data_IF_477999705671
#
_entry.id   IF_477999705671
#
_cell.length_a   1.000
_cell.length_b   1.000
_cell.length_c   1.000
_cell.angle_alpha   90.00
_cell.angle_beta   90.00
_cell.angle_gamma   90.00
#
_symmetry.space_group_name_H-M   'P 1'
#
loop_
_entity.id
_entity.type
_entity.pdbx_description
1 polymer ?
#
# COMPACT_ATOMS: atom_id res chain seq x y z
N UNK A 1 -8.78 -6.11 2.32
CA UNK A 1 -9.30 -6.24 3.29
C UNK A 1 -10.17 -5.75 3.83
N UNK A 2 -10.70 -6.64 4.58
CA UNK A 2 -12.29 -6.28 5.50
C UNK A 2 -11.77 -6.32 7.10
N UNK A 3 -12.17 -5.34 7.66
CA UNK A 3 -11.33 -5.36 9.46
C UNK A 3 -12.62 -4.78 9.90
N UNK A 4 -13.20 -5.27 10.93
CA UNK A 4 -14.67 -5.12 11.64
C UNK A 4 -14.12 -3.96 12.15
N UNK A 5 -15.04 -3.07 12.96
CA UNK A 5 -14.36 -2.11 13.80
C UNK A 5 -15.82 -1.85 14.67
N UNK A 6 -15.91 -0.97 16.21
CA UNK A 6 -16.49 -0.49 17.06
C UNK A 6 -17.46 0.43 16.73
N UNK A 7 -16.59 1.26 16.42
CA UNK A 7 -17.11 2.90 16.07
C UNK A 7 -18.12 3.04 14.64
N UNK A 8 -18.94 3.89 14.71
CA UNK A 8 -19.96 4.37 13.46
C UNK A 8 -18.50 4.61 12.44
N UNK A 9 -19.08 4.63 11.03
CA UNK A 9 -18.56 4.41 10.03
C UNK A 9 -17.57 4.11 9.16
N UNK A 10 -16.76 4.00 7.97
CA UNK A 10 -16.17 3.51 7.56
C UNK A 10 -14.83 4.26 7.03
N UNK A 11 -13.39 3.77 7.21
CA UNK A 11 -11.99 4.61 6.83
C UNK A 11 -11.34 3.09 5.49
N UNK A 12 -11.56 3.86 4.95
CA UNK A 12 -10.55 3.67 3.20
C UNK A 12 -9.50 3.52 3.35
N UNK A 13 -8.44 2.63 3.26
CA UNK A 13 -7.35 3.08 2.70
C UNK A 13 -6.43 2.29 1.99
N UNK A 14 -6.07 3.19 1.44
CA UNK A 14 -5.81 2.87 -0.70
C UNK A 14 -4.35 3.05 -0.91
N UNK A 15 -3.97 1.90 -1.77
CA UNK A 15 -2.55 1.65 -2.26
C UNK A 15 -2.64 1.03 -3.57
N UNK A 16 -1.86 0.80 -4.18
CA UNK A 16 -1.20 -0.29 -5.51
C UNK A 16 0.18 -1.31 -4.91
N UNK A 17 0.10 -2.10 -6.04
CA UNK A 17 1.46 -3.26 -5.67
C UNK A 17 1.95 -3.57 -7.22
N UNK A 18 1.42 -2.75 -8.34
CA UNK A 18 1.75 -2.77 -9.92
C UNK A 18 2.99 -1.25 -9.54
N UNK A 19 4.13 -1.59 -10.51
CA UNK A 19 5.30 -1.12 -10.72
C UNK A 19 5.20 0.00 -11.84
N UNK A 20 6.02 1.30 -11.81
CA UNK A 20 6.89 1.78 -12.88
C UNK A 20 7.61 0.59 -13.52
N UNK A 21 8.00 0.65 -14.98
CA UNK A 21 9.39 -0.10 -15.25
C UNK A 21 10.38 0.37 -14.92
N UNK A 22 11.54 -0.63 -15.22
CA UNK A 22 12.65 0.22 -15.18
C UNK A 22 12.68 1.46 -15.67
N UNK A 23 14.74 2.46 -15.35
CA UNK A 23 14.42 3.45 -15.91
C UNK A 23 16.56 3.57 -15.74
N UNK A 24 16.78 4.36 -16.55
CA UNK A 24 18.50 4.50 -16.13
C UNK A 24 18.47 5.53 -15.39
N UNK A 25 19.94 5.67 -14.63
CA UNK A 25 20.32 6.48 -14.15
C UNK A 25 20.70 6.29 -12.24
N UNK A 26 20.70 5.31 -12.22
CA UNK A 26 20.93 4.46 -10.65
C UNK A 26 22.22 4.58 -10.58
N UNK A 27 22.26 5.16 -9.07
CA UNK A 27 23.89 4.89 -8.37
C UNK A 27 24.75 3.32 -8.97
N UNK A 28 25.75 3.45 -8.53
CA UNK A 28 26.56 2.35 -8.58
C UNK A 28 26.53 1.67 -7.25
N UNK A 29 25.96 0.48 -7.08
CA UNK A 29 25.21 -0.87 -6.17
C UNK A 29 24.07 -0.54 -5.95
N UNK A 30 23.01 0.06 -6.90
CA UNK A 30 21.51 0.44 -6.74
C UNK A 30 20.92 -0.24 -8.03
N UNK A 31 19.52 -0.40 -7.92
CA UNK A 31 19.18 -1.13 -9.08
C UNK A 31 17.23 -0.95 -8.59
N UNK A 32 16.79 -1.03 -9.66
CA UNK A 32 14.90 -1.45 -9.17
C UNK A 32 14.83 -2.96 -8.86
N UNK A 33 15.36 -3.44 -8.85
CA UNK A 33 15.15 -5.02 -8.23
C UNK A 33 15.80 -5.48 -7.47
N UNK A 34 16.82 -4.96 -6.64
CA UNK A 34 17.84 -4.63 -5.43
C UNK A 34 17.13 -4.60 -4.36
N UNK A 35 16.63 -4.55 -3.56
CA UNK A 35 16.69 -3.99 -1.88
C UNK A 35 17.29 -3.62 -1.78
N UNK A 36 18.15 -2.16 -1.32
CA UNK A 36 19.36 -2.01 -0.82
C UNK A 36 18.49 -0.75 0.18
N UNK A 37 18.72 -0.66 2.00
CA UNK A 37 18.73 -0.20 2.73
C UNK A 37 20.00 0.37 3.21
N UNK A 38 20.52 2.43 2.66
CA UNK A 38 21.47 2.54 3.03
C UNK A 38 21.25 4.27 3.52
N UNK A 39 21.68 4.44 5.06
CA UNK A 39 21.53 6.26 5.14
C UNK A 39 20.06 6.13 5.48
N UNK A 40 19.40 4.77 6.16
CA UNK A 40 18.40 4.90 6.59
C UNK A 40 16.99 5.00 5.86
N UNK A 41 17.19 4.78 4.57
CA UNK A 41 16.20 4.50 3.24
C UNK A 41 16.50 3.44 2.52
N UNK A 42 15.29 2.65 2.06
CA UNK A 42 15.08 1.83 1.33
C UNK A 42 15.46 1.90 -0.27
N UNK A 43 16.11 1.53 -0.59
CA UNK A 43 16.39 1.58 -2.34
C UNK A 43 15.67 0.34 -3.15
N UNK A 44 14.78 0.81 -3.85
CA UNK A 44 14.38 -0.35 -4.88
C UNK A 44 13.05 0.03 -5.46
N UNK A 45 12.89 -0.53 -6.83
CA UNK A 45 11.16 0.16 -7.87
C UNK A 45 10.42 -0.88 -6.27
N UNK A 46 9.28 0.24 -6.25
CA UNK A 46 8.02 -0.24 -5.26
C UNK A 46 8.27 -0.28 -3.89
N UNK A 47 9.22 0.56 -3.48
CA UNK A 47 9.87 0.88 -2.09
C UNK A 47 9.00 1.89 -1.48
N UNK A 48 9.09 2.99 -2.14
CA UNK A 48 8.30 4.10 -1.73
C UNK A 48 7.09 4.31 -2.64
N UNK A 49 6.64 3.59 -3.92
CA UNK A 49 5.64 4.08 -4.63
C UNK A 49 5.27 2.10 -5.58
N UNK A 50 4.38 1.44 -4.76
CA UNK A 50 3.56 2.13 -3.42
C UNK A 50 3.62 0.75 -2.65
N UNK A 51 4.91 -0.23 -2.75
CA UNK A 51 4.47 -1.43 -2.03
C UNK A 51 4.71 -1.27 -0.77
N UNK A 52 4.86 0.29 -0.31
CA UNK A 52 4.68 0.27 1.34
C UNK A 52 3.30 0.35 1.99
N UNK A 53 2.10 0.61 1.42
CA UNK A 53 1.27 1.06 1.68
C UNK A 53 0.21 -0.44 2.29
N UNK A 54 1.01 -1.21 1.62
CA UNK A 54 -0.22 -2.49 2.47
C UNK A 54 -0.09 -2.49 3.83
N UNK A 55 1.57 -2.59 3.91
CA UNK A 55 2.19 -2.97 5.28
C UNK A 55 1.97 -1.49 6.55
N UNK A 56 2.22 -0.28 5.96
CA UNK A 56 1.57 0.86 6.91
C UNK A 56 0.17 0.73 6.91
N UNK A 57 -0.15 0.39 6.02
CA UNK A 57 -1.85 0.18 6.52
C UNK A 57 -2.44 -0.55 7.83
N UNK A 58 -1.57 -1.86 7.56
CA UNK A 58 -1.78 -3.02 8.69
C UNK A 58 -1.36 -2.23 9.68
N UNK A 59 0.28 -2.20 9.49
CA UNK A 59 1.08 -1.58 11.09
C UNK A 59 -0.34 -0.47 11.75
N UNK A 60 -0.52 0.63 11.16
CA UNK A 60 -1.24 1.66 11.96
C UNK A 60 -2.71 1.03 12.40
N UNK A 61 -3.15 0.15 11.74
CA UNK A 61 -4.47 -0.34 12.50
C UNK A 61 -3.92 -1.39 13.65
N UNK A 62 -2.65 -1.92 12.93
CA UNK A 62 -2.43 -3.14 14.14
C UNK A 62 -1.89 -2.54 15.43
N UNK A 63 -1.19 -1.55 15.56
CA UNK A 63 -0.60 -0.45 16.71
C UNK A 63 -1.88 0.35 17.43
N UNK A 64 -2.54 0.67 16.66
CA UNK A 64 -3.96 0.97 16.98
C UNK A 64 -4.85 0.30 18.17
N UNK A 65 -4.97 -1.16 17.74
CA UNK A 65 -5.59 -2.29 18.14
C UNK A 65 -4.25 -2.91 19.53
N UNK A 66 -3.43 -2.65 19.49
CA UNK A 66 -2.53 -2.93 20.97
C UNK A 66 -2.73 -2.13 21.44
N UNK A 67 -2.93 -0.97 21.18
CA UNK A 67 -3.35 -0.18 22.29
C UNK A 67 -5.01 -0.21 23.07
N UNK A 68 -5.69 -1.16 22.28
CA UNK A 68 -7.14 -0.81 22.91
C UNK A 68 -7.71 0.23 22.67
N UNK A 69 -7.75 1.11 21.57
CA UNK A 69 -8.17 2.43 20.45
C UNK A 69 -8.89 1.45 19.95
N UNK A 70 -10.34 2.44 19.89
CA UNK A 70 -11.83 1.84 19.49
C UNK A 70 -11.27 2.27 17.87
N UNK A 71 -11.83 1.44 17.00
CA UNK A 71 -11.89 1.64 15.55
C UNK A 71 -13.17 1.70 14.88
N UNK A 72 -13.13 2.79 13.49
CA UNK A 72 -14.66 1.99 12.72
C UNK A 72 -13.97 1.24 11.79
N UNK A 73 -15.17 0.50 10.77
CA UNK A 73 -14.29 -0.99 10.15
C UNK A 73 -13.42 0.23 8.84
N UNK A 74 -12.54 -0.76 8.74
CA UNK A 74 -11.38 -0.09 7.83
C UNK A 74 -11.56 -1.43 7.02
N UNK A 75 -11.25 -0.78 5.41
CA UNK A 75 -11.60 -1.41 4.10
C UNK A 75 -9.76 -1.31 3.79
N UNK A 76 -8.79 -2.11 3.47
CA UNK A 76 -8.12 -1.84 3.12
C UNK A 76 -8.06 -2.51 1.59
N UNK A 77 -7.62 -1.48 0.45
CA UNK A 77 -8.01 -1.90 -0.63
C UNK A 77 -6.10 -1.75 -1.52
N UNK A 78 -5.37 -2.71 -2.14
CA UNK A 78 -4.61 -2.50 -2.77
C UNK A 78 -4.85 -2.71 -4.27
N UNK A 79 -4.67 -2.33 -5.12
CA UNK A 79 -4.98 -2.48 -6.79
C UNK A 79 -3.48 -3.21 -7.44
N UNK A 80 -3.88 -3.26 -8.58
CA UNK A 80 -2.65 -3.37 -9.38
C UNK A 80 -2.55 -3.38 -10.53
N UNK A 81 -3.14 -2.02 -11.01
CA UNK A 81 -3.45 -1.36 -12.31
C UNK A 81 -3.40 0.30 -12.19
N UNK A 82 -2.92 0.93 -11.27
CA UNK A 82 -2.46 1.99 -10.70
C UNK A 82 -1.62 2.92 -12.10
N UNK A 83 -0.31 2.51 -11.69
CA UNK A 83 0.56 2.87 -12.84
C UNK A 83 0.28 2.84 -14.39
N UNK A 84 -1.17 1.75 -14.76
CA UNK A 84 -1.57 1.75 -15.82
C UNK A 84 -2.68 2.87 -16.41
N UNK A 85 -3.02 3.25 -15.10
CA UNK A 85 -4.51 4.52 -15.19
C UNK A 85 -5.35 3.30 -14.03
N UNK A 86 -5.39 2.80 -13.70
CA UNK A 86 -6.52 2.23 -12.57
C UNK A 86 -7.67 1.73 -13.62
N UNK A 87 -6.71 1.07 -14.67
CA UNK A 87 -8.09 0.24 -15.63
C UNK A 87 -9.00 -0.98 -15.34
N UNK A 88 -8.71 -1.78 -14.31
CA UNK A 88 -9.03 -2.43 -13.95
C UNK A 88 -10.41 -2.34 -12.29
N UNK A 89 -9.86 -0.97 -11.67
CA UNK A 89 -10.37 -0.72 -10.29
C UNK A 89 -11.59 -0.55 -10.18
N UNK A 90 -12.72 0.12 -11.99
CA UNK A 90 -14.05 0.45 -11.68
C UNK A 90 -14.91 -0.84 -11.92
N UNK A 91 -14.47 -1.99 -12.04
CA UNK A 91 -15.03 -3.17 -12.30
C UNK A 91 -14.81 -3.78 -10.55
N UNK A 92 -13.54 -3.55 -9.84
CA UNK A 92 -14.02 -3.83 -8.72
C UNK A 92 -14.82 -3.85 -7.91
N UNK A 93 -14.56 -2.37 -8.36
CA UNK A 93 -15.32 -1.50 -7.23
C UNK A 93 -16.76 -1.77 -7.40
N UNK A 94 -17.60 -1.76 -8.54
CA UNK A 94 -18.71 -2.46 -8.78
C UNK A 94 -19.27 -3.75 -8.13
N UNK A 95 -18.34 -4.85 -8.33
CA UNK A 95 -18.08 -6.08 -7.61
C UNK A 95 -18.24 -6.20 -6.06
N UNK A 96 -17.69 -4.95 -5.67
CA UNK A 96 -17.81 -4.62 -3.60
C UNK A 96 -19.30 -4.72 -3.47
N UNK A 97 -19.91 -3.64 -4.28
CA UNK A 97 -21.02 -2.81 -4.54
C UNK A 97 -21.25 -1.38 -2.99
#
# INVERSE_FOLDING_TARGET
MDIPGELPGCVLLYGHMDKQPEFTGWRSGLGPWEPVLSDGKLYGRGAADDGYAVFSSLAAIAALKAQNVALARCVVLIEASEESGSVDLPAHLEALG
#
